data_IF_428840872490
#
_entry.id   IF_428840872490
#
_cell.length_a   1.000
_cell.length_b   1.000
_cell.length_c   1.000
_cell.angle_alpha   90.00
_cell.angle_beta   90.00
_cell.angle_gamma   90.00
#
_symmetry.space_group_name_H-M   'P 1'
#
loop_
_entity.id
_entity.type
_entity.pdbx_description
1 polymer ?
#
# COMPACT_ATOMS: atom_id res chain seq x y z
N UNK A 1 22.33 20.98 -15.69
CA UNK A 1 21.67 21.47 -15.18
C UNK A 1 21.24 20.45 -14.41
N UNK A 2 21.73 21.02 -13.15
CA UNK A 2 21.63 20.87 -12.19
C UNK A 2 20.38 20.90 -10.77
N UNK A 3 19.94 19.44 -10.94
CA UNK A 3 18.69 19.28 -10.17
C UNK A 3 18.73 19.01 -9.17
N UNK A 4 18.93 19.91 -8.56
CA UNK A 4 19.13 20.61 -6.83
C UNK A 4 17.32 19.41 -6.71
N UNK A 5 17.16 18.61 -6.10
CA UNK A 5 16.51 17.68 -5.49
C UNK A 5 16.42 17.86 -3.62
N UNK A 6 16.83 19.12 -3.95
CA UNK A 6 15.98 19.63 -2.44
C UNK A 6 14.92 18.78 -1.93
N UNK A 7 15.02 17.65 -1.00
CA UNK A 7 14.32 16.49 -0.50
C UNK A 7 13.84 17.81 0.64
N UNK A 8 12.16 18.39 0.31
CA UNK A 8 11.54 18.88 1.29
C UNK A 8 12.06 18.29 2.75
N UNK A 9 12.55 19.40 3.93
CA UNK A 9 12.97 18.41 5.24
C UNK A 9 11.60 18.32 5.66
N UNK A 10 11.23 17.11 6.13
CA UNK A 10 9.69 16.89 6.47
C UNK A 10 9.42 17.64 8.32
N UNK A 11 8.73 18.53 8.06
CA UNK A 11 7.99 19.31 8.82
C UNK A 11 7.84 18.67 9.86
N UNK A 12 8.76 18.82 11.14
CA UNK A 12 8.34 18.18 12.55
C UNK A 12 7.14 18.67 12.58
N UNK A 13 5.87 17.33 12.25
CA UNK A 13 5.46 17.36 13.03
C UNK A 13 4.91 17.33 14.75
N UNK A 14 4.67 18.43 15.27
CA UNK A 14 4.21 18.14 16.71
C UNK A 14 3.59 17.85 17.08
N UNK A 15 3.71 16.21 17.66
CA UNK A 15 2.50 15.43 18.24
C UNK A 15 1.57 16.66 18.71
N UNK A 16 0.58 16.47 18.53
CA UNK A 16 -1.16 17.43 18.67
C UNK A 16 -1.89 16.56 19.17
N UNK A 17 -2.13 16.28 19.94
CA UNK A 17 -2.99 15.36 20.80
C UNK A 17 -4.96 15.48 20.09
N UNK A 18 -4.88 16.69 19.80
CA UNK A 18 -6.31 16.86 19.29
C UNK A 18 -5.96 16.54 17.56
N UNK A 19 -5.18 17.27 16.72
CA UNK A 19 -4.81 16.60 15.09
C UNK A 19 -5.14 15.14 15.39
N UNK A 20 -4.58 14.21 16.55
CA UNK A 20 -4.35 12.83 16.37
C UNK A 20 -6.18 12.70 16.30
N UNK A 21 -7.03 12.96 17.22
CA UNK A 21 -8.42 12.57 17.28
C UNK A 21 -9.13 13.11 15.97
N UNK A 22 -8.80 14.35 15.43
CA UNK A 22 -8.98 14.64 14.29
C UNK A 22 -9.37 13.71 13.25
N UNK A 23 -8.03 13.40 12.92
CA UNK A 23 -7.44 12.29 12.59
C UNK A 23 -7.79 10.80 12.23
N UNK A 24 -8.25 10.53 13.49
CA UNK A 24 -9.45 9.52 13.49
C UNK A 24 -10.61 9.37 12.45
N UNK A 25 -11.17 11.19 13.03
CA UNK A 25 -12.88 10.64 12.92
C UNK A 25 -12.45 11.16 11.58
N UNK A 26 -11.99 12.04 10.91
CA UNK A 26 -11.46 11.99 9.33
C UNK A 26 -11.72 10.56 8.82
N UNK A 27 -10.85 9.52 9.26
CA UNK A 27 -10.76 8.27 8.64
C UNK A 27 -11.61 7.54 9.11
N UNK A 28 -12.11 7.51 9.85
CA UNK A 28 -13.70 7.20 10.17
C UNK A 28 -14.68 7.73 9.26
N UNK A 29 -14.91 9.05 9.21
CA UNK A 29 -15.77 9.69 7.58
C UNK A 29 -15.55 8.87 6.35
N UNK A 30 -14.60 8.76 6.08
CA UNK A 30 -13.79 8.52 4.63
C UNK A 30 -14.68 6.41 4.61
N UNK A 31 -14.68 5.73 6.03
CA UNK A 31 -14.64 4.55 5.60
C UNK A 31 -16.25 4.21 6.00
N UNK A 32 -17.29 5.26 6.30
CA UNK A 32 -18.59 6.19 7.09
C UNK A 32 -19.32 6.04 5.60
N UNK A 33 -18.33 6.69 4.34
CA UNK A 33 -18.94 7.23 2.94
C UNK A 33 -18.97 5.53 2.36
N UNK A 34 -17.57 5.37 2.40
CA UNK A 34 -17.53 3.83 1.76
C UNK A 34 -18.25 2.57 2.18
N UNK A 35 -18.81 2.85 3.32
CA UNK A 35 -19.72 1.54 3.74
C UNK A 35 -21.17 2.15 2.77
N UNK A 36 -21.45 3.35 3.37
CA UNK A 36 -22.57 4.37 2.33
C UNK A 36 -23.01 3.66 1.10
N UNK A 37 -21.44 3.86 0.41
CA UNK A 37 -21.50 3.27 -1.25
C UNK A 37 -21.54 1.74 -1.66
N UNK A 38 -21.24 1.16 -0.46
CA UNK A 38 -21.53 -0.13 -0.37
C UNK A 38 -23.24 -0.65 -0.38
N UNK A 39 -23.94 0.25 0.43
CA UNK A 39 -25.29 0.20 0.44
C UNK A 39 -26.10 -0.03 -0.58
N UNK A 40 -25.71 1.03 -1.33
CA UNK A 40 -26.27 1.64 -2.47
C UNK A 40 -25.68 0.33 -3.55
N UNK A 41 -24.78 -0.06 -3.96
CA UNK A 41 -24.01 -1.48 -4.37
C UNK A 41 -23.12 -2.47 -3.81
N UNK A 42 -24.22 -3.05 -3.03
CA UNK A 42 -23.79 -4.10 -2.12
C UNK A 42 -23.25 -5.47 -2.46
N UNK A 43 -22.78 -5.34 -3.80
CA UNK A 43 -21.61 -6.22 -4.40
C UNK A 43 -20.42 -5.50 -4.27
N UNK A 44 -20.19 -4.13 -4.45
CA UNK A 44 -18.79 -3.69 -4.53
C UNK A 44 -18.34 -3.81 -3.10
N UNK A 45 -17.37 -4.32 -2.62
CA UNK A 45 -16.84 -3.94 -0.93
C UNK A 45 -16.37 -2.60 -0.62
N UNK A 46 -16.70 -2.12 1.10
CA UNK A 46 -16.77 -1.07 1.28
C UNK A 46 -15.42 -0.02 0.83
N UNK A 47 -14.10 -0.80 0.87
CA UNK A 47 -13.00 -0.34 1.08
C UNK A 47 -12.68 -0.12 -0.75
N UNK A 48 -13.31 -0.50 -1.44
CA UNK A 48 -12.99 -0.08 -2.75
C UNK A 48 -14.14 1.09 -2.86
N UNK A 49 -14.94 1.96 -2.59
CA UNK A 49 -15.85 2.10 -2.84
C UNK A 49 -14.84 3.79 -1.67
N UNK A 50 -14.62 3.81 -0.44
CA UNK A 50 -13.71 4.53 0.64
C UNK A 50 -12.43 4.92 -0.50
N UNK A 51 -11.77 4.09 -1.27
CA UNK A 51 -10.22 4.22 -1.72
C UNK A 51 -11.00 5.24 -2.72
N UNK A 52 -11.79 4.88 -3.56
CA UNK A 52 -12.26 5.61 -5.20
C UNK A 52 -12.66 7.46 -4.47
N UNK A 53 -13.63 7.19 -3.13
CA UNK A 53 -14.15 8.99 -2.63
C UNK A 53 -12.46 9.49 -2.22
N UNK A 54 -11.76 9.12 -1.56
CA UNK A 54 -10.56 9.35 -0.91
C UNK A 54 -9.52 9.84 -2.07
N UNK A 55 -9.82 9.29 -3.40
CA UNK A 55 -8.81 9.38 -4.37
C UNK A 55 -9.38 10.86 -4.81
N UNK A 56 -10.88 10.74 -5.27
CA UNK A 56 -11.64 11.82 -5.94
C UNK A 56 -11.69 13.34 -4.78
N UNK A 57 -11.87 12.86 -3.90
CA UNK A 57 -11.25 14.03 -3.11
C UNK A 57 -10.21 15.02 -2.78
N UNK A 58 -8.84 13.68 -2.96
CA UNK A 58 -7.81 14.31 -3.16
C UNK A 58 -7.31 14.83 -4.18
N UNK A 59 -7.84 14.86 -5.39
CA UNK A 59 -7.52 14.99 -7.16
C UNK A 59 -8.12 16.45 -6.99
N UNK A 60 -9.58 16.48 -6.76
CA UNK A 60 -10.45 17.70 -6.89
C UNK A 60 -9.95 18.79 -5.53
N UNK A 61 -9.27 18.20 -4.91
CA UNK A 61 -8.79 19.24 -4.01
C UNK A 61 -9.18 20.16 -2.37
N UNK A 62 -10.14 18.97 -2.59
CA UNK A 62 -12.10 19.33 -2.11
C UNK A 62 -11.37 19.13 0.08
N UNK A 63 -9.69 18.54 0.20
CA UNK A 63 -9.68 18.39 1.63
C UNK A 63 -8.74 19.16 2.27
N UNK A 64 -9.35 20.27 2.98
CA UNK A 64 -8.02 21.02 3.51
C UNK A 64 -6.80 20.97 4.13
N UNK A 65 -6.04 21.26 4.22
CA UNK A 65 -4.33 20.98 4.29
C UNK A 65 -4.32 20.24 5.75
N UNK A 66 -5.12 21.43 7.15
CA UNK A 66 -5.25 20.80 8.13
C UNK A 66 -5.77 19.42 8.72
N UNK A 67 -7.10 18.66 7.87
CA UNK A 67 -7.01 17.59 7.90
C UNK A 67 -6.31 16.60 7.08
N UNK A 68 -5.91 16.95 6.11
CA UNK A 68 -4.77 16.18 5.12
C UNK A 68 -3.71 15.86 6.39
N UNK A 69 -3.44 16.41 6.85
CA UNK A 69 -1.86 16.61 8.16
C UNK A 69 -2.35 15.64 9.11
N UNK A 70 -3.60 15.88 9.55
CA UNK A 70 -4.43 15.22 10.88
C UNK A 70 -4.42 13.70 10.89
N UNK A 71 -4.84 13.18 9.75
CA UNK A 71 -5.07 12.01 8.99
C UNK A 71 -3.63 11.24 9.11
N UNK A 72 -2.82 11.80 8.12
CA UNK A 72 -0.91 11.90 8.13
C UNK A 72 -0.75 11.74 9.74
N UNK A 73 -0.76 12.09 10.40
CA UNK A 73 -0.48 12.28 11.56
C UNK A 73 -0.84 10.89 12.32
N UNK A 74 -2.67 10.94 12.05
CA UNK A 74 -3.05 9.65 13.08
C UNK A 74 -2.81 8.54 12.53
N UNK A 75 -2.36 8.09 10.81
CA UNK A 75 -1.86 6.68 10.37
C UNK A 75 -0.37 6.40 10.54
N UNK A 76 0.52 8.01 10.84
CA UNK A 76 1.71 7.60 11.05
C UNK A 76 2.19 7.00 12.99
N UNK A 77 1.20 7.33 13.79
CA UNK A 77 0.58 6.67 14.79
C UNK A 77 0.50 5.25 15.16
N UNK A 78 -0.93 4.28 14.30
CA UNK A 78 -1.16 3.29 13.68
C UNK A 78 -0.10 2.38 13.16
N UNK A 79 0.88 3.10 12.50
CA UNK A 79 1.96 2.42 11.81
C UNK A 79 2.91 2.74 12.76
N UNK A 80 3.29 3.42 13.26
CA UNK A 80 4.81 3.11 14.55
C UNK A 80 4.46 2.41 16.02
N UNK A 81 3.36 2.43 16.32
CA UNK A 81 2.53 1.85 17.42
C UNK A 81 1.59 0.52 17.74
N UNK A 82 1.02 0.46 16.26
CA UNK A 82 -0.31 -0.48 16.79
C UNK A 82 0.06 -1.55 15.44
N UNK A 83 0.75 -1.52 14.37
CA UNK A 83 1.34 -2.49 13.44
C UNK A 83 1.73 -3.76 13.61
N UNK A 84 2.90 -3.62 15.34
CA UNK A 84 2.78 -5.18 15.52
C UNK A 84 1.79 -5.66 16.12
N UNK A 85 0.79 -4.96 17.12
CA UNK A 85 0.01 -5.89 17.87
C UNK A 85 -0.96 -5.89 16.69
N UNK A 86 -1.34 -5.47 15.86
CA UNK A 86 -2.15 -5.46 14.51
C UNK A 86 -1.78 -7.05 14.02
N UNK A 87 -0.68 -7.60 13.52
CA UNK A 87 0.17 -8.44 13.31
C UNK A 87 0.39 -9.76 14.01
N UNK A 88 0.23 -9.60 15.56
CA UNK A 88 -0.23 -10.70 16.23
C UNK A 88 -1.49 -10.99 16.43
N UNK A 89 -2.26 -10.02 16.49
CA UNK A 89 -3.95 -10.40 16.10
C UNK A 89 -4.25 -11.20 15.09
N UNK A 90 -3.73 -10.98 13.59
CA UNK A 90 -4.45 -11.27 12.51
C UNK A 90 -3.69 -13.01 12.76
N UNK A 91 -2.30 -12.61 12.93
CA UNK A 91 -1.95 -14.23 13.35
C UNK A 91 -2.32 -14.86 14.02
N UNK A 92 -2.95 -14.72 15.76
CA UNK A 92 -3.48 -15.79 16.04
C UNK A 92 -4.82 -15.82 15.59
N UNK A 93 -5.48 -14.98 15.37
CA UNK A 93 -7.00 -14.96 14.39
C UNK A 93 -7.09 -15.62 13.41
N UNK A 94 -6.15 -15.52 11.99
CA UNK A 94 -6.41 -15.76 10.40
C UNK A 94 -5.87 -17.13 10.31
N UNK A 95 -4.51 -16.78 10.98
CA UNK A 95 -3.78 -18.10 10.90
C UNK A 95 -3.66 -19.71 11.18
N UNK A 96 -4.21 -20.52 10.74
CA UNK A 96 -4.35 -21.61 11.14
C UNK A 96 -2.70 -22.37 10.49
N UNK A 97 -1.84 -22.71 11.89
CA UNK A 97 -0.75 -23.35 11.48
C UNK A 97 -0.60 -24.93 10.79
N UNK A 98 -1.93 -25.72 10.88
CA UNK A 98 -2.02 -26.73 10.41
C UNK A 98 -2.23 -26.44 8.62
N UNK A 99 -2.86 -25.78 8.58
CA UNK A 99 -3.48 -25.17 7.27
C UNK A 99 -1.91 -24.74 6.74
N UNK A 100 -1.29 -23.87 6.94
CA UNK A 100 0.21 -23.14 6.72
C UNK A 100 0.88 -24.35 6.42
N UNK A 101 1.06 -25.20 7.64
CA UNK A 101 1.91 -26.82 7.22
C UNK A 101 1.71 -27.30 5.54
N UNK A 102 0.73 -27.44 5.62
CA UNK A 102 -0.17 -28.24 4.84
C UNK A 102 0.14 -27.55 3.08
N UNK A 103 0.05 -26.40 3.17
CA UNK A 103 -0.37 -25.73 2.07
C UNK A 103 1.58 -25.38 1.57
N UNK A 104 2.69 -25.40 2.44
CA UNK A 104 4.06 -25.34 2.50
C UNK A 104 4.39 -26.07 1.63
N UNK A 105 3.59 -27.08 -0.23
CA UNK A 105 3.90 -27.52 -1.19
C UNK A 105 5.31 -27.09 -1.76
N UNK A 106 5.42 -28.32 -2.45
CA UNK A 106 7.21 -28.07 -3.59
C UNK A 106 5.86 -27.35 -4.60
N UNK A 107 4.65 -27.61 -4.45
CA UNK A 107 4.01 -26.58 -6.22
C UNK A 107 3.43 -25.65 -5.84
N UNK A 108 3.21 -25.14 -4.42
CA UNK A 108 3.29 -23.57 -3.98
C UNK A 108 4.40 -22.84 -3.58
N UNK A 109 5.48 -23.23 -3.51
CA UNK A 109 6.83 -22.82 -4.01
C UNK A 109 6.93 -22.34 -5.13
N UNK A 110 7.40 -23.46 -6.36
CA UNK A 110 7.26 -22.99 -7.63
C UNK A 110 6.25 -21.91 -8.21
N UNK A 111 4.60 -21.54 -7.60
CA UNK A 111 4.02 -21.27 -8.18
C UNK A 111 4.26 -19.58 -7.55
N UNK A 112 4.67 -19.53 -6.17
CA UNK A 112 5.09 -17.89 -5.79
C UNK A 112 6.53 -17.71 -6.80
N UNK A 113 7.93 -18.55 -6.74
CA UNK A 113 8.72 -17.85 -7.51
C UNK A 113 8.23 -17.71 -9.21
N UNK A 114 7.53 -18.36 -9.57
CA UNK A 114 7.03 -17.94 -11.23
C UNK A 114 6.60 -17.14 -10.84
N UNK A 115 5.12 -16.23 -10.13
CA UNK A 115 4.70 -15.57 -10.20
C UNK A 115 5.55 -14.12 -9.74
N UNK A 116 7.09 -14.02 -8.78
CA UNK A 116 7.82 -13.71 -8.89
C UNK A 116 8.21 -12.73 -10.02
N UNK A 117 8.86 -13.73 -10.40
CA UNK A 117 9.38 -13.98 -11.84
C UNK A 117 8.86 -13.34 -13.10
N UNK A 118 7.50 -13.96 -13.17
CA UNK A 118 6.78 -12.83 -13.88
C UNK A 118 6.08 -11.68 -14.05
N UNK A 119 6.39 -11.06 -12.64
CA UNK A 119 5.46 -9.49 -12.34
C UNK A 119 6.93 -9.20 -12.48
N UNK A 120 8.21 -9.67 -11.88
CA UNK A 120 9.48 -8.46 -11.93
C UNK A 120 9.84 -8.50 -13.62
N UNK A 121 9.81 -9.47 -14.56
CA UNK A 121 10.07 -9.39 -15.48
C UNK A 121 9.33 -8.57 -16.58
N UNK A 122 7.74 -8.37 -16.29
CA UNK A 122 6.75 -7.62 -16.76
C UNK A 122 7.03 -6.21 -16.66
N UNK A 123 7.37 -5.95 -15.11
CA UNK A 123 8.06 -4.73 -14.39
C UNK A 123 9.26 -4.23 -15.46
N UNK A 124 9.81 -4.45 -15.52
CA UNK A 124 11.25 -3.86 -16.82
C UNK A 124 10.66 -3.62 -18.04
N UNK A 125 10.02 -4.80 -18.59
CA UNK A 125 9.08 -4.74 -19.96
C UNK A 125 8.36 -3.43 -19.91
N UNK A 126 7.42 -3.15 -19.06
CA UNK A 126 6.38 -1.99 -18.84
C UNK A 126 7.44 -0.89 -18.51
N UNK A 127 8.14 -1.06 -17.84
CA UNK A 127 9.19 0.08 -17.11
C UNK A 127 9.70 1.15 -18.76
N UNK A 128 10.42 -0.26 -19.26
CA UNK A 128 11.17 0.37 -20.45
C UNK A 128 10.21 1.28 -21.58
N UNK A 129 8.90 0.55 -21.75
CA UNK A 129 8.16 1.17 -22.17
C UNK A 129 7.79 2.96 -21.94
N UNK A 130 7.70 3.40 -20.57
CA UNK A 130 7.69 4.15 -20.14
C UNK A 130 9.05 5.57 -19.83
N UNK A 131 10.27 4.37 -20.93
CA UNK A 131 11.05 5.13 -21.11
C UNK A 131 12.08 4.90 -19.34
N UNK A 132 12.17 4.23 -18.39
CA UNK A 132 12.34 3.98 -17.43
C UNK A 132 13.61 2.48 -17.68
N UNK A 133 14.25 2.93 -16.75
CA UNK A 133 15.59 1.94 -16.43
C UNK A 133 15.01 0.58 -16.48
N UNK A 134 14.94 -0.58 -17.46
CA UNK A 134 14.48 -1.78 -16.90
C UNK A 134 14.08 -2.57 -15.68
N UNK A 135 16.11 -2.48 -15.40
CA UNK A 135 16.73 -3.06 -14.34
C UNK A 135 15.78 -2.46 -12.67
N UNK A 136 15.63 -1.33 -12.96
CA UNK A 136 15.32 -0.28 -11.74
C UNK A 136 13.90 -0.75 -11.53
N UNK A 137 13.50 -1.04 -12.82
CA UNK A 137 11.94 -0.86 -12.82
C UNK A 137 11.29 -1.95 -12.33
N UNK A 138 12.46 -3.26 -12.93
CA UNK A 138 12.07 -4.54 -12.43
C UNK A 138 12.08 -4.54 -11.02
N UNK A 139 13.00 -3.70 -10.16
CA UNK A 139 13.46 -3.92 -8.92
C UNK A 139 12.43 -3.19 -7.90
N UNK A 140 11.56 -2.00 -8.60
CA UNK A 140 10.76 -0.87 -7.69
C UNK A 140 9.68 -1.74 -8.08
N UNK A 141 8.84 -1.78 -8.95
CA UNK A 141 7.68 -2.25 -9.45
C UNK A 141 7.25 -3.81 -9.27
N UNK A 142 8.37 -4.23 -9.56
CA UNK A 142 8.24 -5.55 -9.38
C UNK A 142 8.35 -6.42 -8.02
N UNK A 143 9.86 -6.65 -7.79
CA UNK A 143 10.28 -7.33 -6.44
C UNK A 143 10.11 -6.66 -5.54
N UNK A 144 9.70 -5.04 -5.32
CA UNK A 144 9.90 -4.07 -4.13
C UNK A 144 7.85 -4.53 -3.77
N UNK A 145 7.18 -4.21 -4.81
CA UNK A 145 5.57 -4.48 -4.80
C UNK A 145 5.22 -6.01 -4.09
N UNK A 146 5.94 -7.21 -4.60
CA UNK A 146 5.67 -8.03 -4.11
C UNK A 146 6.10 -8.74 -2.79
N UNK A 147 7.39 -7.55 -2.15
CA UNK A 147 7.77 -7.58 -1.07
C UNK A 147 7.10 -7.08 0.22
N UNK A 148 6.78 -7.86 1.42
CA UNK A 148 6.23 -7.61 2.97
C UNK A 148 6.50 -6.00 3.30
N UNK A 149 6.19 -5.24 2.38
CA UNK A 149 5.87 -3.53 2.48
C UNK A 149 7.12 -2.96 3.02
N UNK A 150 7.25 -2.12 3.71
CA UNK A 150 8.62 -1.69 4.23
C UNK A 150 10.00 -2.10 4.32
N UNK A 151 9.32 -3.21 5.26
CA UNK A 151 10.39 -3.82 5.68
C UNK A 151 11.40 -4.63 4.34
N UNK A 152 10.39 -5.18 3.97
CA UNK A 152 10.60 -5.81 2.30
C UNK A 152 11.73 -5.17 1.26
N UNK A 153 10.65 -3.93 1.13
CA UNK A 153 11.74 -2.83 0.39
C UNK A 153 13.18 -2.81 0.91
N UNK A 154 13.36 -2.15 2.08
CA UNK A 154 14.55 -2.33 2.56
C UNK A 154 15.73 -3.73 2.20
N UNK A 155 15.05 -4.36 2.40
CA UNK A 155 15.46 -6.04 2.39
C UNK A 155 15.72 -5.88 0.96
N UNK A 156 15.16 -6.07 -0.36
CA UNK A 156 15.44 -5.75 -1.51
C UNK A 156 16.02 -5.27 -2.28
N UNK A 157 16.06 -3.75 -1.72
CA UNK A 157 17.20 -2.45 -2.03
C UNK A 157 18.86 -2.36 -1.23
N UNK A 158 18.93 -3.36 -0.04
CA UNK A 158 19.77 -3.15 0.26
C UNK A 158 20.36 -4.68 -0.94
N UNK A 159 19.93 -5.61 -0.58
CA UNK A 159 20.44 -6.64 -1.79
C UNK A 159 20.76 -6.38 -3.16
N UNK A 160 20.00 -5.47 -3.75
CA UNK A 160 20.27 -4.95 -5.05
C UNK A 160 21.27 -3.94 -4.87
N UNK A 161 21.72 -2.93 -4.09
CA UNK A 161 22.50 -1.98 -3.85
C UNK A 161 22.01 -0.48 -4.36
N UNK A 162 20.45 -0.41 -4.08
CA UNK A 162 19.68 0.74 -4.70
C UNK A 162 18.59 1.54 -3.74
N UNK A 163 19.25 1.75 -2.74
CA UNK A 163 18.51 2.07 -1.60
C UNK A 163 17.67 3.74 -1.67
N UNK A 164 18.22 4.33 -2.99
CA UNK A 164 18.04 5.67 -3.16
C UNK A 164 16.79 5.47 -4.45
N UNK A 165 16.48 4.32 -4.19
CA UNK A 165 14.80 4.41 -4.91
C UNK A 165 13.89 3.70 -3.88
N UNK A 166 14.11 3.48 -2.18
CA UNK A 166 13.20 3.26 -1.27
C UNK A 166 11.58 4.38 -1.57
N UNK A 167 11.75 5.63 -1.59
CA UNK A 167 10.84 6.43 -1.59
C UNK A 167 10.04 6.00 -2.60
N UNK A 168 10.75 5.91 -3.95
CA UNK A 168 9.90 5.25 -5.14
C UNK A 168 9.13 3.82 -4.59
N UNK A 169 9.69 3.21 -4.35
CA UNK A 169 8.99 1.58 -3.31
C UNK A 169 8.05 1.77 -2.32
N UNK A 170 8.43 2.97 -1.57
CA UNK A 170 7.28 3.24 -0.53
C UNK A 170 6.21 3.73 -1.28
N UNK A 171 6.21 4.78 -2.38
CA UNK A 171 5.11 5.12 -2.78
C UNK A 171 4.29 4.41 -4.16
N UNK A 172 5.32 3.75 -4.45
CA UNK A 172 5.03 2.80 -5.35
C UNK A 172 3.95 1.64 -4.57
N UNK A 173 3.97 1.28 -3.42
CA UNK A 173 3.65 0.07 -2.90
C UNK A 173 2.30 0.43 -1.67
N UNK A 174 2.52 1.80 -1.95
CA UNK A 174 0.76 2.88 -1.41
C UNK A 174 -0.14 2.76 -2.37
N UNK A 175 0.74 2.96 -3.50
CA UNK A 175 -0.57 3.54 -4.71
C UNK A 175 -1.29 2.26 -5.30
N UNK A 176 -0.02 1.32 -5.66
CA UNK A 176 -0.30 -0.42 -5.87
C UNK A 176 -0.97 -1.08 -5.21
N UNK A 177 -1.01 -0.66 -4.09
CA UNK A 177 -1.90 -1.87 -2.54
C UNK A 177 -3.55 -1.10 -3.04
N UNK A 178 -3.73 0.67 -2.92
CA UNK A 178 -4.87 0.53 -3.37
C UNK A 178 -5.68 0.04 -4.47
N UNK A 179 -4.67 0.32 -5.84
CA UNK A 179 -5.36 -0.53 -6.93
C UNK A 179 -5.68 -1.67 -6.65
N UNK A 180 -4.89 -2.78 -6.88
CA UNK A 180 -5.03 -4.13 -6.46
C UNK A 180 -6.31 -4.48 -5.26
N UNK A 181 -6.53 -3.70 -4.24
CA UNK A 181 -7.99 -3.76 -3.49
C UNK A 181 -8.76 -3.36 -4.17
N UNK A 182 -8.97 -1.88 -5.03
CA UNK A 182 -9.95 -1.88 -6.35
C UNK A 182 -10.65 -2.57 -6.99
N UNK A 183 -8.95 -3.21 -7.74
CA UNK A 183 -9.99 -4.51 -8.74
C UNK A 183 -9.90 -6.05 -8.33
N UNK A 184 -9.29 -6.22 -6.99
CA UNK A 184 -10.28 -7.17 -5.97
C UNK A 184 -11.18 -7.43 -5.92
N UNK A 185 -11.93 -6.17 -5.42
CA UNK A 185 -13.27 -6.07 -5.08
C UNK A 185 -13.94 -6.33 -6.63
N UNK A 186 -13.84 -5.63 -7.56
CA UNK A 186 -14.51 -5.86 -8.73
C UNK A 186 -14.37 -7.97 -8.37
N UNK A 187 -13.07 -7.79 -8.70
CA UNK A 187 -12.78 -9.43 -9.56
C UNK A 187 -13.52 -10.41 -8.54
N UNK A 188 -13.65 -10.27 -7.24
CA UNK A 188 -14.55 -11.09 -6.26
C UNK A 188 -16.03 -11.12 -6.90
N UNK A 189 -16.54 -10.32 -7.40
CA UNK A 189 -17.69 -9.72 -7.23
C UNK A 189 -18.20 -10.76 -8.95
N UNK A 190 -17.09 -10.64 -9.89
CA UNK A 190 -17.42 -11.22 -11.33
C UNK A 190 -17.11 -12.85 -11.35
N UNK A 191 -16.32 -13.19 -9.89
CA UNK A 191 -16.44 -14.70 -9.74
C UNK A 191 -17.01 -15.58 -9.09
N UNK A 192 -17.87 -14.38 -8.16
CA UNK A 192 -18.63 -15.24 -7.03
C UNK A 192 -20.15 -14.75 -7.73
#
# INVERSE_FOLDING_TARGET
MDGDFSAEKPKEIKLDITKMGVGLLVSLSFFMLGSIGNYFVPKIHSYAFMIIIVVICKVANLIPAYYEESAIMFNNLIVKNLTAAVLAGIGIALIDLNVLAQSLTWQFMLLCLTSIITISLSAGLIGKLFGLYPVEASITAGFCNNSMGGTGNVAVLSASNRMGLIAFAQMGNRMGGAIILIISGFLIQLLS
#
